data_IF_325388445874
#
_entry.id   IF_325388445874
#
_cell.length_a   1.000
_cell.length_b   1.000
_cell.length_c   1.000
_cell.angle_alpha   90.00
_cell.angle_beta   90.00
_cell.angle_gamma   90.00
#
_symmetry.space_group_name_H-M   'P 1'
#
loop_
_entity.id
_entity.type
_entity.pdbx_description
1 polymer ?
#
# COMPACT_ATOMS: atom_id res chain seq x y z
N UNK A 1 -8.40 0.83 -0.21
CA UNK A 1 -9.95 0.58 0.81
C UNK A 1 -11.34 -0.09 0.41
N UNK A 2 -12.11 -0.08 1.50
CA UNK A 2 -13.00 -0.57 1.67
C UNK A 2 -13.91 -0.28 2.38
N UNK A 3 -15.66 -0.63 2.20
CA UNK A 3 -16.65 0.24 2.99
C UNK A 3 -17.43 -1.14 3.88
N UNK A 4 -17.83 -0.08 4.88
CA UNK A 4 -18.82 -1.27 5.70
C UNK A 4 -20.08 -0.87 6.54
N UNK A 5 -20.68 -1.49 6.53
CA UNK A 5 -22.03 -0.70 7.20
C UNK A 5 -21.64 -0.07 8.33
N UNK A 6 -20.95 -0.37 9.64
CA UNK A 6 -20.22 0.16 10.73
C UNK A 6 -19.11 1.61 10.15
N UNK A 7 -18.46 0.86 9.11
CA UNK A 7 -17.74 2.02 9.08
C UNK A 7 -17.26 2.70 6.81
N UNK A 8 -17.32 4.06 7.02
CA UNK A 8 -17.89 4.24 5.72
C UNK A 8 -16.45 4.17 5.07
N UNK A 9 -15.44 4.17 5.42
CA UNK A 9 -14.22 4.09 4.59
C UNK A 9 -12.42 3.47 5.46
N UNK A 10 -12.10 2.74 5.60
CA UNK A 10 -11.16 1.42 6.06
C UNK A 10 -9.99 1.49 4.76
N UNK A 11 -8.97 1.58 5.37
CA UNK A 11 -7.90 1.53 4.92
C UNK A 11 -7.11 -0.19 5.20
N UNK A 12 -6.51 -0.79 4.39
CA UNK A 12 -5.73 -1.96 4.59
C UNK A 12 -4.34 -2.08 5.40
N UNK A 13 -3.71 -2.08 6.48
CA UNK A 13 -2.83 -1.69 6.72
C UNK A 13 -1.96 -3.26 7.48
N UNK A 14 -0.79 -3.37 7.13
CA UNK A 14 0.01 -4.75 7.89
C UNK A 14 0.95 -3.97 9.22
N UNK A 15 0.92 -5.00 9.88
CA UNK A 15 2.18 -4.62 10.92
C UNK A 15 3.56 -5.40 10.63
N UNK A 16 4.45 -4.25 10.51
CA UNK A 16 6.15 -5.09 10.04
C UNK A 16 6.61 -6.02 11.28
N UNK A 17 7.14 -7.05 11.15
CA UNK A 17 7.63 -7.80 12.40
C UNK A 17 9.24 -7.31 12.87
N UNK A 18 9.01 -6.75 14.22
CA UNK A 18 9.99 -6.01 15.26
C UNK A 18 11.15 -5.97 14.70
N UNK A 19 12.13 -7.54 14.00
CA UNK A 19 13.27 -7.72 13.55
C UNK A 19 13.71 -7.44 12.43
N UNK A 20 12.69 -6.37 11.86
CA UNK A 20 12.75 -6.14 10.29
C UNK A 20 13.76 -4.70 10.35
N UNK A 21 15.17 -4.87 9.98
CA UNK A 21 15.65 -3.52 9.91
C UNK A 21 15.32 -2.12 9.17
N UNK A 22 13.96 -2.06 8.70
CA UNK A 22 13.76 -1.34 8.24
C UNK A 22 11.99 -0.82 8.73
N UNK A 23 11.88 -0.27 9.54
CA UNK A 23 10.38 -0.14 9.62
C UNK A 23 9.68 -1.25 11.01
N UNK A 24 10.74 -1.76 11.43
CA UNK A 24 10.19 -2.68 11.99
C UNK A 24 9.38 -2.52 12.97
N UNK A 25 7.99 -3.44 13.42
CA UNK A 25 7.15 -2.76 14.44
C UNK A 25 6.29 -1.72 14.07
N UNK A 26 6.04 -0.88 13.11
CA UNK A 26 5.44 0.02 12.20
C UNK A 26 4.27 -0.67 11.25
N UNK A 27 3.51 0.06 11.25
CA UNK A 27 2.54 0.03 10.64
C UNK A 27 2.40 0.37 9.53
N UNK A 28 2.31 -0.21 8.31
CA UNK A 28 2.45 0.40 6.96
C UNK A 28 1.29 -0.04 5.59
N UNK A 29 1.30 0.56 4.65
CA UNK A 29 0.49 -0.16 3.52
C UNK A 29 1.38 -1.48 3.62
N UNK A 30 0.39 -2.67 2.65
CA UNK A 30 0.91 -3.68 2.12
C UNK A 30 2.02 -3.01 0.62
N UNK A 31 2.61 -3.65 0.80
CA UNK A 31 3.77 -3.74 -0.70
C UNK A 31 5.04 -4.13 0.34
N UNK A 32 6.21 -4.22 -1.32
CA UNK A 32 7.66 -4.48 -1.30
C UNK A 32 8.04 -4.22 -2.58
N UNK A 33 8.42 -4.83 -2.88
CA UNK A 33 10.12 -4.18 -4.18
C UNK A 33 9.36 -4.79 -5.76
N UNK A 34 9.64 -4.03 -6.79
CA UNK A 34 9.65 -4.68 -7.64
C UNK A 34 10.96 -5.67 -8.15
N UNK A 35 10.02 -6.70 -8.53
CA UNK A 35 11.26 -8.02 -9.23
C UNK A 35 11.11 -8.00 -10.36
N UNK A 36 12.22 -8.85 -10.64
CA UNK A 36 12.18 -8.51 -12.49
C UNK A 36 11.17 -9.40 -13.35
N UNK A 37 10.05 -10.70 -12.37
CA UNK A 37 8.81 -11.48 -12.96
C UNK A 37 7.56 -10.49 -13.27
N UNK A 38 7.24 -9.18 -12.43
CA UNK A 38 6.84 -8.68 -11.96
C UNK A 38 6.99 -7.86 -13.13
N UNK A 39 8.22 -7.27 -13.97
CA UNK A 39 8.52 -6.23 -15.19
C UNK A 39 8.12 -7.68 -16.06
N UNK A 40 8.80 -8.73 -16.13
CA UNK A 40 8.20 -9.74 -17.11
C UNK A 40 6.48 -9.93 -17.64
N UNK A 41 6.06 -9.55 -16.03
CA UNK A 41 4.38 -9.95 -16.02
C UNK A 41 3.99 -8.33 -16.80
N UNK A 42 4.18 -7.19 -16.76
CA UNK A 42 4.09 -5.88 -16.85
C UNK A 42 4.25 -6.08 -18.76
N UNK A 43 5.43 -5.96 -19.02
CA UNK A 43 5.78 -6.61 -20.40
C UNK A 43 4.68 -7.52 -21.44
N UNK A 44 4.30 -8.43 -20.94
CA UNK A 44 3.69 -9.51 -21.40
C UNK A 44 2.04 -8.63 -21.35
N UNK A 45 2.04 -7.66 -20.58
CA UNK A 45 0.54 -7.49 -20.49
C UNK A 45 0.56 -6.03 -20.79
N UNK A 46 1.22 -5.40 -21.37
CA UNK A 46 2.11 -3.93 -21.27
C UNK A 46 0.85 -3.17 -20.45
N UNK A 47 1.39 -2.91 -19.22
CA UNK A 47 1.31 -2.77 -18.00
C UNK A 47 2.08 -1.73 -17.15
N UNK A 48 2.20 -1.49 -15.68
CA UNK A 48 3.09 -1.09 -14.77
C UNK A 48 3.60 -2.03 -14.07
N UNK A 49 4.53 -2.35 -13.95
CA UNK A 49 5.36 -3.05 -13.13
C UNK A 49 5.24 -2.73 -11.76
N UNK A 50 5.38 -1.40 -11.45
CA UNK A 50 4.92 -0.75 -9.97
C UNK A 50 3.44 -0.87 -9.38
N UNK A 51 2.74 -1.45 -10.54
CA UNK A 51 1.00 -1.73 -10.02
C UNK A 51 0.70 -3.30 -10.18
N UNK A 52 1.55 -3.94 -11.14
CA UNK A 52 1.76 -5.58 -10.73
C UNK A 52 2.46 -6.17 -9.19
N UNK A 53 3.44 -5.27 -8.92
CA UNK A 53 4.30 -5.52 -7.95
C UNK A 53 3.26 -5.27 -6.48
N UNK A 54 2.56 -3.80 -6.37
CA UNK A 54 1.63 -3.39 -5.06
C UNK A 54 0.39 -4.39 -5.54
N UNK A 55 -0.19 -4.87 -6.44
CA UNK A 55 -1.03 -6.55 -6.53
C UNK A 55 0.00 -7.59 -5.94
N UNK A 56 0.75 -8.25 -6.41
CA UNK A 56 1.52 -9.25 -5.72
C UNK A 56 1.98 -9.24 -4.19
N UNK A 57 2.56 -8.40 -3.84
CA UNK A 57 2.40 -7.90 -2.48
C UNK A 57 1.81 -7.87 -1.92
N UNK A 58 0.39 -6.97 -1.92
CA UNK A 58 -0.88 -7.50 -1.37
C UNK A 58 -1.69 -8.49 -1.02
N UNK A 59 -1.23 -9.28 -2.32
CA UNK A 59 -1.79 -10.96 -2.29
C UNK A 59 -0.68 -11.60 -0.89
N UNK A 60 0.75 -11.24 -1.23
CA UNK A 60 1.51 -11.96 0.00
C UNK A 60 1.67 -11.94 1.30
N UNK A 61 1.29 -10.83 1.50
CA UNK A 61 1.15 -9.96 2.91
C UNK A 61 -0.16 -10.42 3.09
N UNK A 62 -0.98 -9.91 2.41
CA UNK A 62 -2.57 -9.55 2.90
C UNK A 62 -3.83 -10.58 2.86
N UNK A 63 -3.07 -11.43 1.70
CA UNK A 63 -4.13 -12.60 1.34
C UNK A 63 -5.39 -12.01 0.20
N UNK A 64 -5.05 -10.34 0.02
CA UNK A 64 -5.80 -10.02 -0.71
C UNK A 64 -5.90 -10.11 -2.03
N UNK A 65 -6.60 -10.69 -2.90
CA UNK A 65 -6.32 -10.68 -4.58
C UNK A 65 -7.20 -9.69 -5.51
N UNK A 66 -6.09 -8.73 -5.73
CA UNK A 66 -6.76 -7.75 -7.13
C UNK A 66 -6.47 -8.33 -8.34
N UNK A 67 -7.48 -9.47 -9.00
CA UNK A 67 -7.38 -9.49 -9.86
C UNK A 67 -9.01 -9.96 -10.54
N UNK A 68 -8.84 -10.22 -12.05
CA UNK A 68 -10.14 -10.33 -12.81
C UNK A 68 -9.76 -11.53 -14.15
N UNK A 69 -11.02 -12.30 -14.17
CA UNK A 69 -10.95 -13.01 -15.29
C UNK A 69 -10.32 -12.42 -16.26
N UNK A 70 -9.36 -13.53 -16.86
CA UNK A 70 -8.56 -12.78 -18.07
C UNK A 70 -9.29 -12.36 -19.75
N UNK A 71 -10.58 -13.48 -19.63
CA UNK A 71 -11.43 -13.59 -20.50
C UNK A 71 -12.74 -12.59 -20.46
N UNK A 72 -13.41 -12.37 -19.40
CA UNK A 72 -14.01 -11.21 -19.15
C UNK A 72 -14.29 -10.08 -18.56
N UNK A 73 -12.70 -10.37 -17.98
CA UNK A 73 -12.67 -8.82 -17.08
C UNK A 73 -13.44 -8.86 -15.94
N UNK A 74 -14.19 -9.98 -15.18
CA UNK A 74 -15.36 -9.68 -14.41
C UNK A 74 -14.13 -10.18 -12.76
N UNK A 75 -14.82 -9.01 -11.97
CA UNK A 75 -13.59 -9.73 -10.24
C UNK A 75 -14.03 -11.27 -10.63
N UNK A 76 -12.85 -11.34 -9.53
CA UNK A 76 -12.72 -13.12 -9.28
C UNK A 76 -13.53 -12.95 -7.56
N UNK A 77 -14.76 -14.10 -7.55
CA UNK A 77 -15.35 -14.46 -6.52
C UNK A 77 -14.70 -14.92 -5.77
N UNK A 78 -15.52 -14.22 -4.43
CA UNK A 78 -14.77 -14.63 -3.22
C UNK A 78 -14.19 -15.70 -3.27
N UNK A 79 -15.29 -17.28 -3.58
CA UNK A 79 -15.01 -18.30 -2.95
C UNK A 79 -13.60 -19.03 -3.80
N UNK A 80 -13.45 -18.33 -4.98
CA UNK A 80 -12.21 -18.45 -5.96
C UNK A 80 -11.04 -17.79 -5.37
N UNK A 81 -11.32 -16.93 -4.80
CA UNK A 81 -10.19 -16.02 -4.39
C UNK A 81 -9.61 -17.00 -2.80
N UNK A 82 -10.66 -16.94 -2.26
CA UNK A 82 -10.54 -18.52 -1.22
C UNK A 82 -9.64 -19.37 -1.33
N UNK A 83 -9.98 -20.20 -2.38
CA UNK A 83 -9.41 -21.04 -3.02
C UNK A 83 -7.90 -21.08 -3.36
N UNK A 84 -7.86 -19.85 -4.15
CA UNK A 84 -6.42 -19.30 -5.09
C UNK A 84 -5.29 -19.18 -3.43
N UNK A 85 -6.12 -18.62 -2.57
CA UNK A 85 -5.31 -17.88 -1.48
C UNK A 85 -4.83 -19.23 -0.48
N UNK A 86 -5.89 -19.83 -0.29
CA UNK A 86 -4.94 -21.26 -0.11
C UNK A 86 -3.90 -22.24 -0.53
N UNK A 87 -4.25 -22.15 -1.82
CA UNK A 87 -3.40 -22.84 -2.52
C UNK A 87 -2.18 -22.46 -2.92
N UNK A 88 -2.17 -21.12 -3.07
CA UNK A 88 -0.81 -20.84 -4.01
C UNK A 88 0.00 -19.39 -3.11
N UNK A 89 -0.77 -19.21 -1.94
CA UNK A 89 0.05 -17.86 -1.02
C UNK A 89 1.37 -18.50 -0.91
N UNK A 90 1.60 -19.66 0.28
CA UNK A 90 2.65 -20.40 0.99
C UNK A 90 3.46 -20.74 -0.43
N UNK A 91 3.40 -21.25 -1.68
CA UNK A 91 4.35 -21.46 -3.07
C UNK A 91 4.90 -20.10 -3.42
N UNK A 92 3.68 -18.95 -3.50
CA UNK A 92 4.78 -17.69 -3.81
C UNK A 92 5.44 -17.55 -2.93
N UNK A 93 4.75 -16.65 -1.91
CA UNK A 93 6.13 -16.31 -0.55
C UNK A 93 6.90 -17.25 -0.82
N UNK A 94 7.36 -18.23 -0.86
CA UNK A 94 8.51 -19.13 -0.53
C UNK A 94 9.38 -19.04 -2.28
N UNK A 95 8.89 -18.53 -3.24
CA UNK A 95 9.47 -18.69 -4.47
C UNK A 95 9.15 -19.57 -5.17
N UNK A 96 8.22 -20.69 -4.66
CA UNK A 96 8.47 -21.76 -5.08
C UNK A 96 7.70 -21.80 -6.64
N UNK A 97 6.86 -20.61 -6.74
CA UNK A 97 5.73 -20.35 -7.48
C UNK A 97 5.84 -18.89 -7.94
N UNK A 98 5.81 -18.41 -8.91
CA UNK A 98 5.73 -17.22 -9.53
C UNK A 98 4.06 -16.68 -9.83
N UNK A 99 4.13 -15.21 -9.11
CA UNK A 99 2.04 -14.81 -8.81
C UNK A 99 2.12 -14.65 -10.36
N UNK A 100 2.72 -14.25 -11.37
CA UNK A 100 2.41 -14.53 -13.09
C UNK A 100 1.72 -15.93 -13.31
N UNK A 101 2.80 -17.19 -13.00
CA UNK A 101 2.47 -18.57 -13.54
C UNK A 101 1.12 -19.05 -12.52
N UNK A 102 0.82 -18.73 -11.08
CA UNK A 102 -0.64 -18.10 -10.69
C UNK A 102 -1.77 -17.95 -11.36
N UNK A 103 -1.81 -16.69 -11.82
CA UNK A 103 -2.98 -16.12 -12.67
C UNK A 103 -2.76 -16.63 -14.04
N UNK A 104 -1.89 -17.65 -14.85
CA UNK A 104 -2.06 -18.48 -15.59
C UNK A 104 -3.08 -19.56 -15.68
N UNK A 105 -2.67 -20.16 -14.85
CA UNK A 105 -3.27 -21.56 -14.18
C UNK A 105 -4.81 -21.76 -13.84
N UNK A 106 -4.77 -20.28 -13.29
CA UNK A 106 -6.68 -20.06 -12.44
C UNK A 106 -7.25 -19.06 -13.95
N UNK A 107 -6.81 -18.58 -15.21
CA UNK A 107 -7.10 -17.98 -16.08
C UNK A 107 -7.30 -16.39 -15.54
N UNK A 108 -6.46 -15.91 -14.40
CA UNK A 108 -6.83 -14.54 -14.06
C UNK A 108 -5.67 -13.47 -14.84
N UNK A 109 -6.15 -12.48 -14.24
CA UNK A 109 -4.94 -11.04 -14.67
C UNK A 109 -4.99 -10.31 -13.77
N UNK A 110 -4.10 -9.82 -13.43
CA UNK A 110 -3.73 -8.39 -12.57
C UNK A 110 -4.71 -7.14 -12.63
N UNK A 111 -5.69 -6.97 -11.62
CA UNK A 111 -6.46 -5.82 -11.83
C UNK A 111 -6.25 -4.55 -11.83
N UNK A 112 -4.38 -4.06 -12.63
CA UNK A 112 -4.55 -3.22 -12.48
C UNK A 112 -4.62 -1.74 -12.38
N UNK A 113 -6.05 -2.07 -13.89
CA UNK A 113 -6.83 -1.13 -14.29
C UNK A 113 -7.70 -0.31 -12.92
N UNK A 114 -7.89 -0.94 -11.84
CA UNK A 114 -8.55 -0.81 -10.69
C UNK A 114 -7.26 -0.21 -9.52
N UNK A 115 -6.23 0.35 -10.00
CA UNK A 115 -4.94 0.89 -8.97
C UNK A 115 -5.13 2.24 -9.12
N UNK A 116 -5.39 3.49 -9.03
CA UNK A 116 -5.32 4.55 -8.68
C UNK A 116 -4.13 4.84 -8.20
N UNK A 117 -3.30 5.42 -9.19
CA UNK A 117 -2.30 6.72 -8.52
C UNK A 117 -2.40 7.61 -7.35
N UNK A 118 -2.10 7.07 -6.04
CA UNK A 118 -2.07 7.95 -5.00
C UNK A 118 -0.97 8.76 -4.62
N UNK A 119 -0.10 8.46 -4.54
CA UNK A 119 1.48 9.40 -4.02
C UNK A 119 2.70 8.87 -4.57
N UNK A 120 3.85 9.13 -4.23
CA UNK A 120 5.23 8.88 -4.75
C UNK A 120 6.19 9.63 -4.14
N UNK A 121 7.10 8.87 -3.39
CA UNK A 121 7.89 9.15 -2.67
C UNK A 121 9.48 8.39 -2.96
N UNK A 122 10.13 9.72 -3.00
CA UNK A 122 11.87 9.10 -2.45
C UNK A 122 12.75 9.32 -1.82
N UNK A 123 13.18 8.74 -1.14
CA UNK A 123 14.13 8.63 -0.23
C UNK A 123 15.07 9.63 -0.51
N UNK A 124 15.22 10.80 0.12
CA UNK A 124 16.71 11.88 0.00
C UNK A 124 17.96 11.24 -0.76
N UNK A 125 19.30 11.61 -1.18
CA UNK A 125 20.14 10.87 -1.66
C UNK A 125 20.96 11.09 -0.27
N UNK A 126 21.22 11.47 0.40
CA UNK A 126 22.00 11.62 2.15
C UNK A 126 21.42 10.25 2.78
N UNK A 127 20.37 9.27 2.37
CA UNK A 127 20.62 8.25 3.24
C UNK A 127 21.20 6.94 2.72
N UNK A 128 21.64 6.42 3.69
CA UNK A 128 21.93 4.99 3.14
C UNK A 128 21.42 4.22 2.46
N UNK A 129 19.68 3.79 2.90
CA UNK A 129 18.69 3.19 2.47
C UNK A 129 18.04 3.83 1.45
N UNK A 130 17.57 3.92 0.41
CA UNK A 130 16.60 4.41 -0.52
C UNK A 130 16.02 3.64 -1.55
N UNK A 131 14.50 4.57 -1.20
CA UNK A 131 13.14 3.37 -1.93
C UNK A 131 12.82 4.48 -2.73
N UNK A 132 12.52 4.64 -4.01
CA UNK A 132 11.45 4.61 -4.87
C UNK A 132 9.97 3.89 -4.55
N UNK A 133 9.16 4.80 -4.10
CA UNK A 133 8.10 4.36 -3.13
C UNK A 133 6.84 4.53 -4.38
N UNK A 134 6.04 4.19 -4.78
CA UNK A 134 5.39 4.50 -5.87
C UNK A 134 3.34 3.63 -4.88
N UNK A 135 2.63 4.74 -4.61
CA UNK A 135 1.19 4.42 -3.46
C UNK A 135 0.23 4.47 -4.67
N UNK A 136 -0.52 3.45 -4.06
CA UNK A 136 -1.39 3.46 -5.40
C UNK A 136 -3.18 2.87 -4.53
N UNK A 137 -3.80 3.26 -4.99
CA UNK A 137 -5.34 3.28 -4.34
C UNK A 137 -6.06 2.13 -4.82
N UNK A 138 -6.86 1.08 -4.68
CA UNK A 138 -7.40 0.53 -5.18
C UNK A 138 -8.81 -0.22 -3.90
N UNK A 139 -10.07 -0.56 -4.67
CA UNK A 139 -10.98 -0.96 -3.97
C UNK A 139 -11.00 -2.09 -3.59
N UNK A 140 -11.32 -3.37 -2.49
CA UNK A 140 -11.66 -4.18 -2.21
C UNK A 140 -13.26 -4.34 -2.03
N UNK A 141 -13.41 -5.47 -2.67
CA UNK A 141 -14.71 -5.68 -2.22
C UNK A 141 -15.20 -6.15 -0.77
N UNK A 142 -16.06 -5.56 -0.06
CA UNK A 142 -16.45 -5.91 1.70
C UNK A 142 -15.88 -8.42 2.02
N UNK A 143 -16.16 -8.75 0.53
CA UNK A 143 -15.69 -10.12 1.26
C UNK A 143 -14.58 -10.55 1.16
N UNK A 144 -13.45 -10.29 0.77
CA UNK A 144 -12.18 -10.31 1.35
C UNK A 144 -11.58 -10.25 2.43
N UNK A 145 -11.41 -11.50 3.24
CA UNK A 145 -11.04 -11.47 4.61
C UNK A 145 -9.25 -11.53 4.20
N UNK A 146 -8.82 -9.86 5.08
CA UNK A 146 -7.34 -10.16 4.52
C UNK A 146 -6.89 -10.85 5.99
N UNK A 147 -5.88 -11.54 5.68
CA UNK A 147 -4.87 -12.42 7.03
C UNK A 147 -3.33 -12.17 6.89
N UNK A 148 -2.99 -12.38 7.56
CA UNK A 148 -1.04 -12.09 7.64
C UNK A 148 -0.48 -13.26 7.45
N UNK A 149 0.65 -13.27 6.69
CA UNK A 149 1.37 -14.44 6.15
C UNK A 149 2.04 -14.97 7.46
N UNK A 150 2.66 -14.43 8.38
CA UNK A 150 2.84 -15.05 9.88
C UNK A 150 4.35 -14.52 9.40
N UNK A 151 5.22 -14.39 8.53
CA UNK A 151 6.23 -14.23 8.60
C UNK A 151 7.33 -12.71 8.99
N UNK A 152 7.08 -12.20 7.57
CA UNK A 152 7.44 -10.72 7.71
C UNK A 152 6.33 -9.62 8.17
N UNK A 153 5.13 -10.25 7.93
CA UNK A 153 3.91 -9.52 8.75
C UNK A 153 3.41 -10.43 9.82
N UNK A 154 3.16 -9.69 10.77
CA UNK A 154 2.75 -10.04 12.44
C UNK A 154 1.15 -9.43 11.99
N UNK A 155 0.56 -8.71 11.32
CA UNK A 155 -0.69 -8.19 12.02
C UNK A 155 -1.27 -7.59 10.84
N UNK A 156 -2.59 -8.13 10.11
CA UNK A 156 -3.08 -7.35 9.02
C UNK A 156 -4.53 -6.48 9.93
N UNK A 157 -4.75 -5.45 9.59
CA UNK A 157 -5.90 -4.61 9.85
C UNK A 157 -6.73 -3.69 9.05
N UNK A 158 -7.68 -3.97 9.13
CA UNK A 158 -8.49 -2.90 8.39
C UNK A 158 -9.23 -1.72 9.69
N UNK A 159 -8.53 -0.56 8.82
CA UNK A 159 -9.10 0.46 9.70
C UNK A 159 -9.63 1.79 9.29
N UNK A 160 -10.02 2.42 10.12
CA UNK A 160 -10.30 3.69 9.20
C UNK A 160 -8.80 4.98 9.56
N UNK A 161 -8.47 5.58 8.09
CA UNK A 161 -7.45 6.72 8.36
C UNK A 161 -7.50 7.61 9.75
N UNK A 162 -8.71 8.11 10.38
CA UNK A 162 -8.73 8.27 11.42
C UNK A 162 -8.54 7.59 12.71
N UNK A 163 -9.15 6.73 13.11
CA UNK A 163 -9.03 6.05 13.96
C UNK A 163 -7.20 5.67 13.99
N UNK A 164 -6.43 5.54 12.82
CA UNK A 164 -5.32 4.98 13.02
C UNK A 164 -4.15 6.38 13.13
N UNK A 165 -5.05 7.36 12.91
CA UNK A 165 -3.87 8.60 13.70
C UNK A 165 -4.16 8.71 14.55
N UNK A 166 -5.49 8.55 15.56
CA UNK A 166 -6.01 8.80 16.81
C UNK A 166 -4.89 7.51 17.82
N UNK A 167 -4.76 6.51 16.96
CA UNK A 167 -4.12 5.38 17.81
C UNK A 167 -2.42 5.63 17.68
N UNK A 168 -2.16 6.18 16.80
CA UNK A 168 -0.80 6.48 16.75
C UNK A 168 -0.07 7.51 17.17
N UNK A 169 -1.36 8.56 18.18
CA UNK A 169 -0.77 9.68 19.10
C UNK A 169 -0.77 9.19 19.76
N UNK A 170 -1.99 8.25 20.49
CA UNK A 170 -1.76 7.34 21.49
C UNK A 170 -0.84 6.39 21.91
N UNK A 171 0.27 6.33 20.86
CA UNK A 171 1.54 5.25 20.80
C UNK A 171 1.05 4.16 20.98
N UNK A 172 -0.16 3.68 20.74
CA UNK A 172 -0.31 2.42 20.13
C UNK A 172 0.29 1.53 19.01
N UNK A 173 0.63 2.74 17.83
CA UNK A 173 0.93 2.53 16.44
C UNK A 173 2.14 2.98 16.33
N UNK A 174 3.25 2.65 15.62
CA UNK A 174 4.06 3.39 14.86
C UNK A 174 4.28 3.53 13.41
N UNK A 175 4.23 4.79 12.92
CA UNK A 175 3.80 5.46 11.37
C UNK A 175 5.40 5.72 11.08
N UNK A 176 5.67 5.16 9.63
CA UNK A 176 6.60 6.30 9.13
C UNK A 176 6.36 7.31 8.29
N UNK A 177 7.14 8.66 8.52
CA UNK A 177 6.44 9.85 7.93
C UNK A 177 5.81 9.31 6.46
N UNK A 178 6.37 8.89 5.60
CA UNK A 178 5.65 8.76 4.50
C UNK A 178 4.19 8.41 4.91
N UNK A 179 3.89 7.10 5.65
CA UNK A 179 2.86 6.13 5.49
C UNK A 179 1.84 7.34 6.65
N UNK A 180 2.50 8.09 7.60
CA UNK A 180 1.34 8.77 7.82
C UNK A 180 1.01 10.19 7.24
N UNK A 181 2.26 10.84 6.50
CA UNK A 181 1.67 12.02 5.51
C UNK A 181 -0.21 11.17 4.58
N UNK A 182 0.54 9.94 4.39
CA UNK A 182 -0.68 9.44 3.62
C UNK A 182 -1.68 9.07 3.98
N UNK A 183 -1.52 8.63 5.26
CA UNK A 183 -2.82 8.61 6.25
C UNK A 183 -3.66 9.81 6.50
N UNK A 184 -2.82 10.59 6.76
CA UNK A 184 -3.67 12.29 6.86
C UNK A 184 -4.13 12.74 5.70
N UNK A 185 -3.79 12.40 4.66
CA UNK A 185 -4.43 12.78 3.17
C UNK A 185 -6.01 11.56 2.98
N UNK A 186 -5.96 10.33 3.64
CA UNK A 186 -7.15 9.82 2.90
C UNK A 186 -7.78 10.61 4.35
N UNK A 187 -7.56 10.91 5.83
CA UNK A 187 -8.19 11.00 6.80
C UNK A 187 -9.13 12.13 6.66
N UNK A 188 -9.27 12.54 5.46
CA UNK A 188 -10.00 14.03 4.68
C UNK A 188 -11.32 13.64 4.37
N UNK A 189 -11.50 12.19 3.85
CA UNK A 189 -12.45 11.61 3.27
C UNK A 189 -13.26 11.01 4.14
N UNK A 190 -14.69 10.83 3.65
CA UNK A 190 -15.61 10.14 4.80
C UNK A 190 -15.89 8.99 4.10
N UNK A 191 -16.33 8.94 2.66
CA UNK A 191 -16.58 7.56 2.27
C UNK A 191 -15.38 7.63 1.00
N UNK A 192 -15.40 5.67 0.57
CA UNK A 192 -14.68 5.44 -0.74
C UNK A 192 -14.38 5.99 -1.64
N UNK A 193 -16.00 6.34 -1.82
CA UNK A 193 -16.71 6.82 -3.22
C UNK A 193 -15.69 8.46 -3.12
N UNK A 194 -16.23 9.10 -2.56
CA UNK A 194 -15.57 10.16 -2.48
C UNK A 194 -13.93 10.26 -2.71
N UNK A 195 -13.04 9.26 -1.77
CA UNK A 195 -11.68 9.17 -1.64
C UNK A 195 -11.66 9.42 -3.14
N UNK A 196 -12.02 8.28 -3.70
CA UNK A 196 -11.50 7.53 -5.30
C UNK A 196 -11.79 8.65 -6.19
N UNK A 197 -12.80 9.36 -6.21
CA UNK A 197 -13.53 10.16 -7.14
C UNK A 197 -12.24 11.61 -6.82
N UNK A 198 -12.14 11.77 -5.72
CA UNK A 198 -11.46 13.10 -5.82
C UNK A 198 -9.93 12.62 -6.11
N UNK A 199 -9.31 11.40 -5.56
CA UNK A 199 -7.85 10.95 -6.38
C UNK A 199 -7.60 11.20 -7.40
N UNK A 200 -8.70 10.28 -8.48
CA UNK A 200 -8.49 9.85 -9.82
C UNK A 200 -7.82 11.74 -10.58
N UNK A 201 -8.63 12.59 -10.01
CA UNK A 201 -8.55 13.69 -10.49
C UNK A 201 -7.36 14.79 -10.39
N UNK A 202 -6.39 13.81 -9.13
CA UNK A 202 -5.39 15.14 -8.34
C UNK A 202 -4.45 14.54 -9.06
N UNK A 203 -3.28 15.37 -9.66
CA UNK A 203 -1.66 14.91 -9.72
C UNK A 203 -1.30 14.15 -8.96
N UNK A 204 -0.36 13.31 -9.27
CA UNK A 204 0.61 12.66 -8.33
C UNK A 204 1.62 13.28 -8.55
N UNK A 205 2.11 14.15 -7.44
CA UNK A 205 3.71 15.11 -7.40
C UNK A 205 4.21 14.32 -6.50
N UNK A 206 5.71 14.18 -7.11
CA UNK A 206 6.89 13.41 -6.63
C UNK A 206 7.30 14.02 -5.29
N UNK A 207 6.85 14.04 -4.29
CA UNK A 207 7.99 14.32 -2.85
C UNK A 207 9.28 13.23 -2.39
N UNK A 208 10.45 14.45 -2.51
CA UNK A 208 11.44 13.85 -2.11
C UNK A 208 11.53 15.11 -0.71
N UNK A 209 11.65 14.27 0.85
CA UNK A 209 11.58 15.24 2.01
C UNK A 209 13.11 15.63 2.11
N UNK A 210 13.04 16.55 2.50
CA UNK A 210 14.62 17.50 3.08
C UNK A 210 14.17 18.04 4.61
N UNK A 211 15.02 17.74 5.05
CA UNK A 211 15.32 18.35 6.47
C UNK A 211 15.89 19.47 6.51
N UNK A 212 15.37 20.37 7.05
CA UNK A 212 15.96 22.20 7.17
C UNK A 212 15.49 22.29 8.42
N UNK A 213 16.42 22.82 8.72
CA UNK A 213 16.48 23.51 10.09
C UNK A 213 15.06 24.88 10.37
N UNK A 214 14.64 25.27 11.46
CA UNK A 214 13.71 26.32 11.31
C UNK A 214 14.22 27.05 12.99
N UNK A 215 13.43 28.11 13.30
CA UNK A 215 13.80 28.69 14.92
C UNK A 215 13.01 27.58 16.00
N UNK A 216 12.11 26.61 15.53
CA UNK A 216 11.03 26.06 16.46
C UNK A 216 11.88 24.82 16.43
N UNK A 217 13.05 24.29 15.67
CA UNK A 217 14.52 23.13 15.29
C UNK A 217 13.60 22.41 14.02
N UNK A 218 14.14 20.95 13.94
CA UNK A 218 14.27 20.31 12.49
C UNK A 218 12.88 20.17 12.14
N UNK A 219 12.74 20.21 11.21
CA UNK A 219 11.28 19.94 10.53
C UNK A 219 11.45 19.53 8.69
N UNK A 220 10.36 18.85 8.70
CA UNK A 220 10.54 18.07 7.07
C UNK A 220 9.96 19.07 6.38
N UNK A 221 10.61 19.57 5.38
CA UNK A 221 10.04 20.46 4.21
C UNK A 221 9.36 19.03 3.36
N UNK A 222 8.40 19.11 2.84
CA UNK A 222 7.29 18.60 1.26
C UNK A 222 7.08 19.57 0.16
N UNK A 223 7.18 19.64 -1.14
CA UNK A 223 6.58 20.30 -2.08
C UNK A 223 4.68 20.16 -1.38
N UNK A 224 4.44 21.71 -1.45
CA UNK A 224 3.20 22.11 -1.01
C UNK A 224 1.90 21.67 -2.10
N UNK A 225 2.75 21.17 -3.53
CA UNK A 225 1.77 20.51 -4.44
C UNK A 225 1.39 19.58 -4.45
N UNK A 226 1.94 18.76 -3.63
CA UNK A 226 1.76 17.51 -2.86
C UNK A 226 0.43 17.05 -2.63
N UNK A 227 -0.04 18.38 -2.40
CA UNK A 227 -1.60 18.21 -1.52
C UNK A 227 -1.53 17.47 -0.04
N UNK A 228 -0.54 18.06 0.96
CA UNK A 228 -0.50 17.27 2.04
C UNK A 228 -0.79 18.37 3.27
N UNK A 229 -1.75 19.88 2.86
CA UNK A 229 -1.92 20.60 3.84
C UNK A 229 -0.69 21.59 4.12
N UNK A 230 0.10 21.30 3.90
CA UNK A 230 1.50 22.60 4.00
C UNK A 230 2.71 21.60 3.55
N UNK A 231 4.00 22.44 4.10
CA UNK A 231 4.97 22.62 3.12
C UNK A 231 6.32 21.85 4.23
N UNK A 232 6.01 22.41 5.55
CA UNK A 232 7.00 22.12 6.70
C UNK A 232 6.01 21.11 7.68
N UNK A 233 6.63 19.93 8.01
CA UNK A 233 6.21 18.65 9.01
C UNK A 233 7.42 18.71 10.08
N UNK A 234 6.55 18.61 11.47
CA UNK A 234 7.15 17.60 12.75
C UNK A 234 7.38 15.99 11.70
N UNK A 235 8.36 15.82 12.17
CA UNK A 235 9.30 14.23 12.42
C UNK A 235 10.05 13.89 13.35
N UNK A 236 8.88 13.05 14.10
CA UNK A 236 9.06 12.25 15.51
C UNK A 236 10.76 11.22 15.33
N UNK A 237 10.37 10.87 14.15
CA UNK A 237 11.49 9.52 13.58
C UNK A 237 12.45 10.09 12.44
N UNK A 238 13.81 9.97 13.35
CA UNK A 238 14.94 9.89 12.74
C UNK A 238 15.00 9.75 11.59
N UNK A 239 14.12 7.99 11.33
CA UNK A 239 14.54 7.20 10.30
C UNK A 239 13.38 7.55 9.13
N UNK A 240 12.50 8.11 9.61
CA UNK A 240 11.06 8.26 9.25
C UNK A 240 11.34 9.04 7.32
N UNK A 241 12.35 9.77 7.14
CA UNK A 241 12.78 9.76 5.85
C UNK A 241 14.02 9.60 5.19
#
# INVERSE_FOLDING_TARGET
LRETESQPLQTLMVKRHKDIKFAGGAIVFPGGRVDTEDHALAEQHKDDAFKIAAIRETFEESGILLACDAKTGTAVPKTMADRVLMQYRTAIHNGNLTFGKMLDKEGLIANTNKLLPFAHWITPPNRAKRFDTHFFIACCGENQKADHDGGEITETIWISPAELLQTARAGQHKLVFATRMNIERLAIFDTVDQAIDRIRTMPVVTVRPEIVDTDEGKRVRIPIEAGYGGELFVSNDPLAI
#
